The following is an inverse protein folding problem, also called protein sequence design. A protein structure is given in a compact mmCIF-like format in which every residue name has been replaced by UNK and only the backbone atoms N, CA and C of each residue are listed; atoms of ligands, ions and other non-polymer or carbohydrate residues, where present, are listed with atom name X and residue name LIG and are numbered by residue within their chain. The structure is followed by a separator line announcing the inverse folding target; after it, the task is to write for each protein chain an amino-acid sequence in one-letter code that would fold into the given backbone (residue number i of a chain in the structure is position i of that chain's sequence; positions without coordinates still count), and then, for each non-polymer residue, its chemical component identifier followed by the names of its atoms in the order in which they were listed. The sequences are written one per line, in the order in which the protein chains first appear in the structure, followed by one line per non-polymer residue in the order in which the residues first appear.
data_IF_161580379559
#
_entry.id   IF_161580379559
#
_cell.length_a   1.000
_cell.length_b   1.000
_cell.length_c   1.000
_cell.angle_alpha   90.00
_cell.angle_beta   90.00
_cell.angle_gamma   90.00
#
_symmetry.space_group_name_H-M   'P 1'
#
loop_
_entity.id
_entity.type
_entity.pdbx_description
1 polymer ?
#
# COMPACT_ATOMS: atom_id res chain seq x y z
N UNK A 1 -9.89 42.77 16.66
CA UNK A 1 -8.81 42.95 15.28
C UNK A 1 -7.79 42.05 15.41
N UNK A 2 -7.83 40.82 14.32
CA UNK A 2 -7.47 39.48 14.13
C UNK A 2 -5.90 39.99 13.89
N UNK A 3 -4.95 39.61 14.50
CA UNK A 3 -3.49 39.82 14.33
C UNK A 3 -3.02 38.74 13.05
N UNK A 4 -2.78 38.62 11.76
CA UNK A 4 -2.09 38.41 10.55
C UNK A 4 -1.22 38.42 10.79
N UNK A 5 -1.22 37.30 11.62
CA UNK A 5 0.44 36.65 11.76
C UNK A 5 0.87 36.22 10.34
N UNK A 6 2.58 36.69 10.10
CA UNK A 6 2.92 36.59 9.06
C UNK A 6 3.47 35.17 7.86
N UNK A 7 2.72 34.91 7.25
CA UNK A 7 2.62 33.35 6.57
C UNK A 7 4.16 33.37 5.90
N UNK A 8 4.93 32.42 6.38
CA UNK A 8 5.74 32.39 6.45
C UNK A 8 6.00 31.22 4.42
N UNK A 9 6.28 31.82 3.44
CA UNK A 9 6.01 30.70 2.62
C UNK A 9 6.89 29.92 2.33
N UNK A 10 7.95 29.02 2.98
CA UNK A 10 9.18 28.28 3.07
C UNK A 10 9.40 27.23 2.49
N UNK A 11 8.48 26.35 2.51
CA UNK A 11 8.50 24.83 2.24
C UNK A 11 7.74 24.84 0.76
N UNK A 12 8.34 23.82 0.11
CA UNK A 12 8.53 23.27 -0.87
C UNK A 12 7.15 22.23 -1.30
N UNK A 13 6.49 22.27 -2.53
CA UNK A 13 6.27 20.93 -2.82
C UNK A 13 5.54 19.71 -2.09
N UNK A 14 7.78 19.14 -2.62
CA UNK A 14 8.34 18.09 -2.75
C UNK A 14 8.24 17.60 -1.42
N UNK A 15 9.05 18.57 -0.50
CA UNK A 15 9.54 18.94 0.78
C UNK A 15 7.70 18.85 1.93
N UNK A 16 7.02 19.25 1.79
CA UNK A 16 5.69 19.32 2.14
C UNK A 16 5.05 17.52 1.69
N UNK A 17 5.55 16.79 0.72
CA UNK A 17 4.81 15.79 0.64
C UNK A 17 5.56 14.97 1.42
N UNK A 18 6.90 15.22 1.69
CA UNK A 18 7.79 13.51 2.68
C UNK A 18 6.93 14.12 3.46
N UNK A 19 7.03 15.52 4.31
CA UNK A 19 6.71 15.73 5.62
C UNK A 19 5.18 14.79 6.15
N UNK A 20 4.89 14.79 5.42
CA UNK A 20 3.19 14.78 5.33
C UNK A 20 3.01 13.09 5.25
N UNK A 21 4.01 13.01 4.44
CA UNK A 21 3.79 11.43 3.70
C UNK A 21 2.90 11.19 2.77
N UNK A 22 2.68 11.76 2.15
CA UNK A 22 1.44 11.71 0.89
C UNK A 22 2.10 12.21 -0.37
N UNK A 23 1.74 11.53 -1.32
CA UNK A 23 2.18 11.62 -2.69
C UNK A 23 1.67 13.17 -2.94
N UNK A 24 2.71 13.37 -3.87
CA UNK A 24 2.56 15.06 -4.48
C UNK A 24 1.42 15.40 -5.41
N UNK A 25 0.47 14.30 -5.97
CA UNK A 25 -0.73 14.57 -6.11
C UNK A 25 -1.83 14.55 -5.12
N UNK A 26 -1.65 13.61 -4.36
CA UNK A 26 -2.63 14.24 -3.11
C UNK A 26 -2.82 15.56 -2.32
N UNK A 27 -1.02 16.24 -2.35
CA UNK A 27 -0.95 17.55 -1.58
C UNK A 27 -1.42 18.60 -2.55
N UNK A 28 -1.91 18.06 -3.95
CA UNK A 28 -1.92 18.79 -5.40
C UNK A 28 -3.50 18.93 -4.76
N UNK A 29 -4.39 18.25 -4.94
CA UNK A 29 -5.79 18.11 -4.39
C UNK A 29 -6.41 19.17 -3.06
N UNK A 30 -5.09 18.97 -2.25
CA UNK A 30 -5.08 19.61 -0.82
C UNK A 30 -5.27 21.24 -1.41
N UNK A 31 -4.08 21.74 -2.08
CA UNK A 31 -3.54 23.11 -2.18
C UNK A 31 -4.98 23.00 -3.49
N UNK A 32 -5.56 22.56 -3.99
CA UNK A 32 -6.26 23.22 -5.30
C UNK A 32 -7.63 22.93 -4.37
N UNK A 33 -8.07 22.03 -3.26
CA UNK A 33 -9.08 22.05 -2.18
C UNK A 33 -9.30 23.47 -1.22
N UNK A 34 -8.01 24.52 -1.44
CA UNK A 34 -8.12 25.58 -0.42
C UNK A 34 -8.23 25.23 1.28
N UNK A 35 -7.23 23.98 1.10
CA UNK A 35 -7.58 23.32 2.64
C UNK A 35 -5.76 23.58 3.36
N UNK A 36 -4.75 24.21 2.73
CA UNK A 36 -3.68 24.68 2.71
C UNK A 36 -3.12 25.84 1.99
N UNK A 37 -2.58 26.80 2.60
CA UNK A 37 -2.18 28.29 1.92
C UNK A 37 -1.15 28.15 0.89
N UNK A 38 -1.18 28.59 -0.24
CA UNK A 38 0.22 28.23 -0.92
C UNK A 38 -0.10 29.72 -1.87
N UNK A 39 1.47 29.43 -2.44
CA UNK A 39 1.85 30.85 -3.08
C UNK A 39 2.69 30.56 -4.20
N UNK A 40 2.54 31.34 -5.28
CA UNK A 40 3.25 30.44 -6.32
C UNK A 40 4.26 32.05 -6.73
N UNK A 41 5.63 31.18 -6.92
CA UNK A 41 6.82 32.13 -7.21
C UNK A 41 6.93 31.49 -8.45
N UNK A 42 7.64 32.22 -9.15
CA UNK A 42 8.35 31.66 -10.23
C UNK A 42 8.03 30.09 -10.84
N UNK A 43 7.02 29.92 -10.88
CA UNK A 43 6.17 28.71 -11.50
C UNK A 43 6.19 27.49 -10.05
N UNK A 44 6.85 28.10 -9.38
CA UNK A 44 7.19 26.62 -8.19
C UNK A 44 6.22 27.21 -6.85
N UNK A 45 5.41 25.89 -6.23
CA UNK A 45 3.76 26.05 -5.26
C UNK A 45 5.08 25.81 -3.94
N UNK A 46 4.58 26.76 -2.76
CA UNK A 46 5.51 26.94 -1.74
C UNK A 46 4.41 27.01 -0.75
N UNK A 47 4.38 26.58 0.08
CA UNK A 47 3.42 26.26 1.59
C UNK A 47 3.66 26.97 2.88
N UNK A 48 3.13 27.38 3.62
CA UNK A 48 3.61 27.70 5.09
C UNK A 48 3.90 26.50 6.18
N UNK A 49 5.20 25.95 6.22
CA UNK A 49 5.40 25.07 7.51
C UNK A 49 4.85 24.67 8.25
N UNK A 50 3.94 25.59 9.11
CA UNK A 50 2.87 25.42 10.33
C UNK A 50 2.33 25.00 10.04
N UNK A 51 1.43 25.30 8.74
CA UNK A 51 -0.04 24.83 8.69
C UNK A 51 -0.08 23.52 7.90
N UNK A 52 1.26 23.24 7.02
CA UNK A 52 1.86 21.64 6.69
C UNK A 52 1.35 20.56 7.55
N UNK A 53 2.34 21.12 9.04
CA UNK A 53 2.45 20.60 10.48
C UNK A 53 1.38 20.35 11.24
N UNK A 54 0.39 20.66 11.50
CA UNK A 54 -0.91 21.24 11.77
C UNK A 54 -1.58 20.10 11.16
N UNK A 55 -1.97 20.56 9.39
CA UNK A 55 -3.12 19.38 8.83
C UNK A 55 -2.60 18.25 8.81
N UNK A 56 -1.47 17.43 9.23
CA UNK A 56 -0.60 16.18 9.54
C UNK A 56 -1.15 15.67 10.71
N UNK A 57 -1.19 16.53 11.94
CA UNK A 57 -1.34 16.28 13.37
C UNK A 57 -2.74 16.11 13.34
N UNK A 58 -3.64 16.50 12.35
CA UNK A 58 -5.26 16.76 12.80
C UNK A 58 -5.57 15.55 11.87
N UNK A 59 -4.95 15.14 10.67
CA UNK A 59 -5.18 13.54 10.00
C UNK A 59 -4.79 12.75 10.88
N UNK A 60 -3.89 12.33 11.27
CA UNK A 60 -3.19 11.48 12.13
C UNK A 60 -4.77 11.05 13.63
N UNK A 61 -5.43 12.18 14.05
CA UNK A 61 -6.35 11.93 15.11
C UNK A 61 -7.63 11.04 14.74
N UNK A 62 -7.95 11.51 13.16
CA UNK A 62 -9.27 10.98 12.28
C UNK A 62 -8.61 9.40 11.92
N UNK A 63 -7.34 9.33 11.46
CA UNK A 63 -7.03 8.11 11.43
C UNK A 63 -7.38 7.10 12.34
N UNK A 64 -7.03 7.48 13.83
CA UNK A 64 -7.19 6.68 15.05
C UNK A 64 -8.30 6.36 15.34
N UNK A 65 -9.59 7.06 15.03
CA UNK A 65 -11.11 6.96 15.31
C UNK A 65 -11.59 5.64 14.18
N UNK A 66 -10.92 5.55 13.47
CA UNK A 66 -11.93 4.45 12.54
C UNK A 66 -11.85 3.07 12.98
N UNK A 67 -11.21 2.93 13.54
CA UNK A 67 -10.30 1.50 14.26
C UNK A 67 -10.06 0.99 15.59
N UNK A 68 -10.86 1.91 16.15
CA UNK A 68 -11.15 1.29 18.03
C UNK A 68 -12.50 0.28 17.67
N UNK A 69 -11.91 -1.43 17.45
CA UNK A 69 -12.86 -2.18 17.72
C UNK A 69 -13.17 -1.76 19.14
N UNK A 70 -14.37 -1.38 19.84
CA UNK A 70 -14.94 -1.97 20.87
C UNK A 70 -14.38 -3.17 21.46
N UNK A 71 -13.43 -3.45 22.47
CA UNK A 71 -13.28 -4.61 23.04
C UNK A 71 -13.78 -5.04 24.04
N UNK A 72 -15.14 -5.59 23.66
CA UNK A 72 -16.12 -6.41 24.35
C UNK A 72 -15.30 -7.32 25.37
N UNK A 73 -14.99 -6.63 26.56
CA UNK A 73 -14.77 -6.95 27.99
C UNK A 73 -16.10 -7.10 28.53
N UNK A 74 -16.82 -9.00 28.39
CA UNK A 74 -17.43 -9.46 28.88
C UNK A 74 -17.57 -9.52 30.10
N UNK A 75 -17.61 -8.62 30.82
CA UNK A 75 -18.42 -8.33 32.27
C UNK A 75 -19.57 -8.53 31.88
N UNK A 76 -20.31 -9.97 32.15
CA UNK A 76 -21.27 -9.88 32.60
C UNK A 76 -21.33 -9.14 33.99
N UNK A 77 -22.25 -8.33 34.45
CA UNK A 77 -22.73 -7.44 35.99
C UNK A 77 -24.12 -7.10 35.11
N UNK A 78 -25.10 -7.63 35.07
CA UNK A 78 -26.23 -7.00 35.02
C UNK A 78 -26.64 -6.02 35.80
N UNK A 79 -26.10 -4.83 35.40
CA UNK A 79 -26.66 -3.15 36.43
C UNK A 79 -27.81 -3.17 35.48
N UNK A 80 -29.75 -3.45 35.96
CA UNK A 80 -30.79 -2.85 35.68
C UNK A 80 -30.31 -1.79 34.92
N UNK A 81 -30.85 -1.71 33.33
CA UNK A 81 -30.96 -0.24 32.83
C UNK A 81 -31.63 0.47 33.59
N UNK A 82 -31.68 1.61 33.51
CA UNK A 82 -32.57 2.78 33.95
C UNK A 82 -33.69 2.73 32.75
N UNK A 83 -34.57 2.82 33.52
CA UNK A 83 -36.01 3.05 32.52
C UNK A 83 -36.14 4.80 32.27
N UNK A 84 -35.49 4.40 30.57
CA UNK A 84 -35.31 5.18 29.68
C UNK A 84 -36.64 5.71 29.01
N UNK A 85 -37.56 6.89 30.05
CA UNK A 85 -38.18 7.29 28.91
C UNK A 85 -38.14 7.82 27.39
N UNK A 86 -38.22 7.28 26.47
CA UNK A 86 -37.77 7.13 25.44
C UNK A 86 -39.06 7.73 24.73
N UNK A 87 -39.92 8.77 24.70
CA UNK A 87 -41.17 9.02 23.54
C UNK A 87 -40.92 8.66 22.66
N UNK A 88 -42.47 7.37 21.97
CA UNK A 88 -42.72 6.37 21.19
C UNK A 88 -42.24 7.24 19.79
N UNK A 89 -41.83 8.52 19.40
CA UNK A 89 -41.40 8.65 18.03
C UNK A 89 -40.18 8.30 17.94
N UNK A 90 -39.10 7.78 18.84
CA UNK A 90 -37.49 7.94 18.93
C UNK A 90 -37.50 6.72 18.96
N UNK A 91 -38.36 5.61 19.73
CA UNK A 91 -38.19 3.99 19.09
C UNK A 91 -37.63 3.73 18.10
N UNK A 92 -38.76 4.21 17.11
CA UNK A 92 -38.97 3.94 15.76
C UNK A 92 -37.94 4.16 15.05
N UNK A 93 -37.32 5.50 15.02
CA UNK A 93 -36.02 5.90 14.40
C UNK A 93 -34.43 4.76 15.03
N UNK A 94 -34.77 4.95 16.28
CA UNK A 94 -33.26 3.67 16.68
C UNK A 94 -33.43 2.30 16.06
N UNK A 95 -34.61 1.96 15.72
CA UNK A 95 -35.38 0.48 14.98
C UNK A 95 -34.81 0.67 13.58
N UNK A 96 -35.06 1.66 12.97
CA UNK A 96 -35.04 1.73 11.68
C UNK A 96 -33.07 1.83 11.28
N UNK A 97 -32.62 2.48 12.36
CA UNK A 97 -31.28 3.25 12.25
C UNK A 97 -30.50 0.92 12.34
N UNK A 98 -30.84 0.61 13.23
CA UNK A 98 -30.89 -1.24 13.67
C UNK A 98 -30.80 -1.50 12.67
N UNK A 99 -31.97 -1.80 12.09
CA UNK A 99 -31.82 -2.45 10.58
C UNK A 99 -31.67 -2.27 9.49
N UNK A 100 -31.32 -0.63 9.41
CA UNK A 100 -30.16 -0.42 8.31
C UNK A 100 -28.76 -0.82 8.41
N UNK A 101 -28.40 -0.77 9.33
CA UNK A 101 -27.34 -1.64 10.24
C UNK A 101 -27.02 -2.70 10.06
N UNK A 102 -27.71 -3.52 10.41
CA UNK A 102 -28.35 -5.21 10.34
C UNK A 102 -27.92 -6.04 8.94
N UNK A 103 -28.60 -4.90 7.83
CA UNK A 103 -28.62 -5.32 6.19
C UNK A 103 -27.65 -4.61 5.98
N UNK A 104 -27.02 -4.06 6.09
CA UNK A 104 -25.52 -3.65 5.35
C UNK A 104 -24.30 -4.17 6.33
N UNK A 105 -24.48 -4.95 7.26
CA UNK A 105 -23.50 -5.52 8.18
C UNK A 105 -23.70 -7.20 7.45
N UNK A 106 -24.82 -7.67 6.68
CA UNK A 106 -25.60 -9.06 5.88
C UNK A 106 -24.39 -8.69 4.94
N UNK A 107 -25.10 -7.69 4.27
CA UNK A 107 -24.31 -7.08 2.53
C UNK A 107 -22.76 -6.91 2.53
N UNK A 108 -22.05 -6.74 3.64
CA UNK A 108 -20.91 -6.65 3.70
C UNK A 108 -20.60 -8.22 4.16
N UNK A 109 -21.28 -9.02 4.77
CA UNK A 109 -20.89 -10.67 4.94
C UNK A 109 -20.99 -11.19 3.66
N UNK A 110 -22.16 -11.33 3.09
CA UNK A 110 -21.97 -12.10 1.76
C UNK A 110 -21.26 -11.44 0.27
N UNK A 111 -20.20 -10.07 0.65
CA UNK A 111 -19.65 -9.34 -0.19
C UNK A 111 -18.51 -10.28 0.25
N UNK A 112 -18.04 -10.24 1.65
CA UNK A 112 -16.89 -11.25 1.99
C UNK A 112 -16.60 -12.67 1.82
N UNK A 113 -17.91 -12.79 1.77
CA UNK A 113 -18.34 -14.79 1.37
C UNK A 113 -18.09 -14.85 -0.21
N UNK A 114 -18.47 -14.31 -0.55
CA UNK A 114 -18.33 -14.18 -2.12
C UNK A 114 -16.65 -13.66 -2.78
N UNK A 115 -15.93 -12.87 -2.01
CA UNK A 115 -14.58 -12.72 -1.90
C UNK A 115 -13.73 -14.05 -1.79
N UNK A 116 -13.88 -14.45 -0.67
CA UNK A 116 -13.31 -15.90 -0.33
C UNK A 116 -13.54 -16.84 -1.03
N UNK A 117 -14.58 -16.86 -1.44
CA UNK A 117 -14.74 -18.27 -2.59
C UNK A 117 -13.89 -17.72 -3.98
N UNK A 118 -13.95 -16.27 -4.79
CA UNK A 118 -12.94 -15.82 -6.05
C UNK A 118 -11.50 -16.55 -5.24
N UNK A 119 -11.09 -16.14 -4.04
CA UNK A 119 -9.76 -16.02 -3.98
C UNK A 119 -9.50 -17.79 -3.17
N UNK A 120 -10.48 -18.54 -3.05
CA UNK A 120 -10.31 -20.06 -2.70
C UNK A 120 -10.26 -20.31 -4.22
N UNK A 121 -10.93 -19.89 -5.52
CA UNK A 121 -10.68 -20.93 -6.66
C UNK A 121 -9.56 -20.33 -7.23
N UNK A 122 -9.39 -19.00 -7.30
CA UNK A 122 -7.66 -18.32 -7.92
C UNK A 122 -6.72 -19.24 -7.20
N UNK A 123 -6.48 -19.61 -5.78
CA UNK A 123 -5.58 -20.32 -4.93
C UNK A 123 -5.71 -21.48 -5.26
N UNK A 124 -6.71 -22.29 -5.83
CA UNK A 124 -6.44 -24.20 -6.37
C UNK A 124 -6.07 -23.51 -7.80
N UNK A 125 -6.34 -22.82 -8.75
CA UNK A 125 -5.97 -22.64 -9.86
C UNK A 125 -4.36 -22.06 -10.14
N UNK A 126 -3.97 -21.23 -9.02
CA UNK A 126 -2.55 -21.50 -8.47
C UNK A 126 -1.92 -22.12 -8.33
N UNK A 127 -2.22 -23.04 -7.51
CA UNK A 127 -1.62 -24.63 -7.06
C UNK A 127 -1.51 -25.54 -7.98
N UNK A 128 -2.69 -25.27 -9.00
CA UNK A 128 -2.54 -25.85 -10.49
C UNK A 128 -1.50 -25.72 -11.20
N UNK A 129 -1.18 -24.50 -11.34
CA UNK A 129 -0.44 -23.88 -11.98
C UNK A 129 0.83 -23.82 -11.73
N UNK A 130 1.39 -24.02 -10.23
CA UNK A 130 2.64 -23.78 -10.29
C UNK A 130 3.56 -24.92 -11.41
N UNK A 131 3.15 -26.16 -11.79
CA UNK A 131 3.93 -27.14 -12.58
C UNK A 131 4.80 -25.97 -13.65
N UNK A 132 4.03 -25.21 -13.78
CA UNK A 132 3.97 -24.30 -15.43
C UNK A 132 5.42 -23.58 -15.16
N UNK A 133 6.16 -23.17 -13.92
CA UNK A 133 7.10 -22.21 -13.43
C UNK A 133 8.56 -23.50 -13.53
N UNK A 134 7.97 -24.09 -12.87
CA UNK A 134 9.00 -24.98 -12.36
C UNK A 134 9.16 -25.68 -13.79
N UNK A 135 8.43 -26.12 -14.81
CA UNK A 135 8.48 -26.39 -15.97
C UNK A 135 9.38 -25.87 -17.07
N UNK A 136 9.42 -24.29 -16.39
CA UNK A 136 10.09 -23.30 -16.98
C UNK A 136 11.48 -23.00 -16.33
N UNK A 137 11.58 -23.08 -15.35
CA UNK A 137 13.22 -23.38 -14.56
C UNK A 137 13.95 -24.47 -14.91
N UNK A 138 13.12 -26.09 -15.41
CA UNK A 138 13.90 -26.60 -16.05
C UNK A 138 13.89 -26.56 -17.68
N UNK A 139 13.43 -25.98 -18.15
CA UNK A 139 13.89 -25.62 -20.18
C UNK A 139 15.16 -24.55 -19.85
N UNK A 140 14.71 -23.46 -19.27
CA UNK A 140 16.11 -22.80 -18.91
C UNK A 140 17.34 -23.43 -18.81
N UNK A 141 17.41 -23.99 -17.83
CA UNK A 141 18.60 -25.24 -16.68
C UNK A 141 19.22 -25.59 -18.18
N UNK A 142 18.26 -26.54 -18.97
CA UNK A 142 18.40 -27.02 -19.71
C UNK A 142 19.08 -26.45 -21.16
N UNK A 143 18.77 -25.12 -21.32
CA UNK A 143 19.53 -24.37 -22.42
C UNK A 143 20.92 -24.20 -21.98
N UNK A 144 20.84 -23.49 -20.76
CA UNK A 144 22.32 -22.94 -20.41
C UNK A 144 22.82 -24.18 -20.39
N UNK A 145 22.60 -25.38 -19.92
CA UNK A 145 23.85 -26.58 -19.69
C UNK A 145 24.10 -26.68 -21.14
N UNK A 146 23.26 -26.87 -22.06
CA UNK A 146 24.03 -26.80 -23.52
C UNK A 146 24.68 -26.05 -24.31
N UNK A 147 24.62 -24.50 -23.58
CA UNK A 147 25.85 -23.26 -23.65
C UNK A 147 26.85 -23.64 -23.57
N UNK A 148 27.04 -24.19 -21.65
CA UNK A 148 28.42 -24.48 -21.33
C UNK A 148 28.88 -24.85 -21.86
N UNK A 149 28.19 -26.56 -22.63
CA UNK A 149 29.15 -27.65 -23.37
C UNK A 149 29.84 -27.00 -23.94
N UNK A 150 29.13 -26.36 -25.07
CA UNK A 150 29.41 -25.56 -26.35
C UNK A 150 30.93 -24.86 -26.03
N UNK A 151 30.90 -23.65 -25.14
CA UNK A 151 31.93 -22.75 -24.38
C UNK A 151 33.17 -23.50 -24.46
N UNK A 152 32.46 -24.64 -23.23
CA UNK A 152 33.65 -25.49 -22.65
C UNK A 152 34.34 -25.65 -24.09
N UNK A 153 33.41 -26.71 -24.81
CA UNK A 153 34.90 -27.35 -26.18
C UNK A 153 35.47 -26.32 -26.62
N UNK A 154 35.13 -25.09 -27.25
CA UNK A 154 35.75 -23.96 -27.85
C UNK A 154 36.61 -23.73 -27.10
N UNK A 155 36.67 -23.39 -25.72
CA UNK A 155 37.95 -23.02 -24.52
C UNK A 155 38.67 -24.22 -24.58
N UNK A 156 38.60 -25.52 -24.61
CA UNK A 156 39.43 -26.40 -24.95
C UNK A 156 40.07 -26.89 -26.17
N UNK A 157 39.66 -26.31 -27.12
CA UNK A 157 40.06 -26.36 -28.57
C UNK A 157 41.04 -24.89 -29.02
N UNK A 158 41.00 -24.33 -27.97
CA UNK A 158 41.91 -22.97 -28.06
C UNK A 158 43.52 -23.49 -27.36
N UNK A 159 42.74 -23.86 -25.74
CA UNK A 159 44.10 -24.66 -25.32
C UNK A 159 45.04 -25.18 -25.90
N UNK A 160 44.18 -26.45 -26.87
CA UNK A 160 44.81 -27.38 -27.11
C UNK A 160 46.07 -26.89 -28.66
N UNK A 161 45.10 -25.76 -29.52
CA UNK A 161 46.09 -25.11 -30.36
C UNK A 161 47.29 -24.18 -30.24
N UNK A 162 47.22 -23.94 -28.82
CA UNK A 162 48.23 -23.38 -28.30
C UNK A 162 49.16 -23.94 -27.75
N UNK A 163 49.35 -25.01 -27.70
CA UNK A 163 49.98 -26.04 -27.34
C UNK A 163 51.76 -26.19 -28.36
N UNK A 164 51.19 -26.08 -29.75
CA UNK A 164 52.74 -26.49 -30.59
C UNK A 164 53.26 -25.17 -30.35
N UNK A 165 52.35 -24.43 -29.99
CA UNK A 165 53.50 -22.77 -30.07
C UNK A 165 54.10 -22.25 -28.94
N UNK A 166 54.04 -22.87 -27.77
CA UNK A 166 55.03 -23.22 -27.00
C UNK A 166 56.18 -24.18 -27.00
N UNK A 167 55.95 -24.87 -27.43
CA UNK A 167 57.10 -25.55 -27.96
C UNK A 167 58.21 -24.96 -29.17
N UNK A 168 57.64 -24.40 -29.62
CA UNK A 168 58.46 -23.55 -30.92
C UNK A 168 58.81 -22.47 -29.80
N UNK A 169 57.79 -22.08 -29.22
CA UNK A 169 58.64 -20.35 -27.91
C UNK A 169 59.99 -20.84 -27.20
N UNK A 170 59.76 -21.97 -27.06
CA UNK A 170 60.87 -22.44 -25.69
C UNK A 170 62.12 -23.38 -26.29
N UNK A 171 62.15 -23.76 -27.89
CA UNK A 171 62.80 -23.82 -28.43
C UNK A 171 64.02 -23.13 -28.92
N UNK A 172 63.70 -21.83 -28.92
CA UNK A 172 64.21 -20.62 -29.95
C UNK A 172 64.72 -19.87 -28.39
#
# INVERSE_FOLDING_TARGET
MSTQAEKTFTVSREEAAKIMKLSTRTLDRYIKGRKLSNKNIAGRIFLNMEEVNDFSKKKRTHRNIKYRQPQVKRAMESQPMPDVFIESGDRDIYRNLYEEVQRDLKGFQQRLEGANYRVGQLEAQLKSSVPVIEHQKLLVGHKKERYNKRVMYILLAIILGIQPIWLVLAYL
#
